data_IF_997380303162
#
_entry.id   IF_997380303162
#
_cell.length_a   1.000
_cell.length_b   1.000
_cell.length_c   1.000
_cell.angle_alpha   90.00
_cell.angle_beta   90.00
_cell.angle_gamma   90.00
#
_symmetry.space_group_name_H-M   'P 1'
#
loop_
_entity.id
_entity.type
_entity.pdbx_description
1 polymer ?
#
# COMPACT_ATOMS: atom_id res chain seq x y z
N UNK A 1 -26.15 -15.92 -9.08
CA UNK A 1 -25.18 -17.42 -9.87
C UNK A 1 -23.40 -17.13 -9.90
N UNK A 2 -22.62 -17.75 -8.61
CA UNK A 2 -21.75 -17.56 -8.22
C UNK A 2 -21.30 -19.16 -8.69
N UNK A 3 -21.34 -20.42 -9.44
CA UNK A 3 -20.16 -21.24 -9.02
C UNK A 3 -19.30 -21.44 -10.67
N UNK A 4 -18.71 -20.32 -11.03
CA UNK A 4 -17.76 -20.51 -12.19
C UNK A 4 -16.53 -20.56 -12.12
N UNK A 5 -16.12 -19.62 -11.08
CA UNK A 5 -14.64 -19.53 -10.42
C UNK A 5 -14.02 -20.38 -10.13
N UNK A 6 -14.41 -21.51 -9.15
CA UNK A 6 -14.17 -22.88 -8.40
C UNK A 6 -13.54 -23.59 -9.25
N UNK A 7 -13.67 -23.88 -10.70
CA UNK A 7 -13.93 -25.20 -11.37
C UNK A 7 -12.75 -24.45 -12.40
N UNK A 8 -12.51 -23.52 -13.00
CA UNK A 8 -11.79 -22.89 -14.04
C UNK A 8 -10.26 -22.71 -13.13
N UNK A 9 -10.00 -22.50 -11.68
CA UNK A 9 -8.90 -22.50 -11.04
C UNK A 9 -8.59 -24.29 -10.92
N UNK A 10 -9.87 -25.17 -10.69
CA UNK A 10 -8.77 -26.48 -10.50
C UNK A 10 -8.50 -27.20 -11.81
N UNK A 11 -8.76 -27.17 -13.03
CA UNK A 11 -8.60 -27.04 -14.40
C UNK A 11 -7.14 -27.09 -14.15
N UNK A 12 -6.52 -25.40 -13.87
CA UNK A 12 -5.37 -24.75 -14.33
C UNK A 12 -4.27 -25.60 -13.60
N UNK A 13 -4.43 -26.29 -12.04
CA UNK A 13 -3.28 -26.54 -11.63
C UNK A 13 -2.97 -27.60 -11.56
N UNK A 14 -3.78 -28.62 -12.32
CA UNK A 14 -2.84 -29.84 -12.84
C UNK A 14 -2.26 -29.57 -14.09
N UNK A 15 -1.19 -28.40 -13.59
CA UNK A 15 0.58 -28.55 -14.42
C UNK A 15 1.33 -29.09 -13.97
N UNK A 16 1.72 -30.77 -14.44
CA UNK A 16 2.62 -31.18 -13.24
C UNK A 16 3.99 -30.70 -13.36
N UNK A 17 4.41 -29.98 -13.98
CA UNK A 17 5.07 -28.51 -14.21
C UNK A 17 5.20 -27.86 -13.08
N UNK A 18 4.74 -27.24 -12.83
CA UNK A 18 4.06 -26.60 -11.76
C UNK A 18 4.01 -26.77 -10.09
N UNK A 19 3.39 -28.05 -10.13
CA UNK A 19 3.65 -29.00 -8.86
C UNK A 19 5.10 -29.42 -8.66
N UNK A 20 5.68 -30.22 -9.71
CA UNK A 20 7.02 -30.12 -9.30
C UNK A 20 7.85 -28.99 -8.97
N UNK A 21 7.82 -27.67 -9.76
CA UNK A 21 8.39 -26.85 -9.15
C UNK A 21 8.02 -26.19 -7.80
N UNK A 22 6.97 -26.43 -7.62
CA UNK A 22 6.72 -25.49 -6.00
C UNK A 22 7.37 -26.98 -5.18
N UNK A 23 7.08 -28.35 -5.30
CA UNK A 23 8.16 -29.29 -4.23
C UNK A 23 9.45 -29.03 -4.18
N UNK A 24 10.00 -28.44 -5.32
CA UNK A 24 11.72 -28.24 -5.09
C UNK A 24 11.49 -26.61 -4.51
N UNK A 25 10.65 -25.71 -4.52
CA UNK A 25 10.77 -24.59 -3.93
C UNK A 25 10.28 -25.08 -1.99
N UNK A 26 9.51 -25.51 -2.06
CA UNK A 26 9.17 -26.00 -0.46
C UNK A 26 10.62 -26.86 -0.01
N UNK A 27 11.09 -27.73 -0.31
CA UNK A 27 12.07 -28.69 -0.11
C UNK A 27 13.35 -27.74 0.46
N UNK A 28 13.75 -27.04 -0.53
CA UNK A 28 14.61 -25.51 -0.55
C UNK A 28 14.43 -25.01 1.06
N UNK A 29 13.22 -24.47 0.80
CA UNK A 29 12.33 -23.42 2.31
C UNK A 29 12.52 -24.65 3.90
N UNK A 30 12.25 -25.86 3.87
CA UNK A 30 12.37 -26.76 4.58
C UNK A 30 13.74 -26.93 4.79
N UNK A 31 14.82 -27.46 3.99
CA UNK A 31 15.75 -27.40 4.40
C UNK A 31 16.81 -26.22 4.67
N UNK A 32 16.73 -25.25 4.18
CA UNK A 32 17.71 -24.40 4.46
C UNK A 32 17.10 -23.25 5.52
N UNK A 33 15.74 -23.10 5.86
CA UNK A 33 15.15 -22.13 6.60
C UNK A 33 14.61 -22.23 7.83
N UNK A 34 13.93 -23.78 7.75
CA UNK A 34 12.84 -24.75 8.69
C UNK A 34 12.07 -24.44 8.22
N UNK A 35 11.43 -23.56 7.43
CA UNK A 35 9.89 -23.29 7.25
C UNK A 35 9.43 -24.11 6.52
N UNK A 36 8.06 -23.93 7.08
CA UNK A 36 6.92 -24.48 6.98
C UNK A 36 6.16 -24.41 5.37
N UNK A 37 5.50 -24.50 4.72
CA UNK A 37 4.78 -24.31 3.78
C UNK A 37 3.49 -23.31 3.88
N UNK A 38 3.08 -23.64 5.19
CA UNK A 38 2.06 -22.53 5.56
C UNK A 38 2.87 -21.32 5.86
N UNK A 39 4.10 -21.84 6.24
CA UNK A 39 4.66 -20.48 6.83
C UNK A 39 5.21 -19.38 6.05
N UNK A 40 5.63 -20.01 4.76
CA UNK A 40 6.09 -19.84 3.19
C UNK A 40 4.95 -18.87 2.60
N UNK A 41 4.00 -19.82 3.13
CA UNK A 41 2.43 -18.89 2.40
C UNK A 41 2.06 -17.80 2.72
N UNK A 42 2.41 -17.93 4.48
CA UNK A 42 1.81 -16.91 5.18
C UNK A 42 2.32 -15.40 5.15
N UNK A 43 3.91 -15.58 4.43
CA UNK A 43 4.80 -14.34 4.15
C UNK A 43 4.68 -14.08 2.61
N UNK A 44 4.22 -15.38 1.81
CA UNK A 44 3.59 -14.75 0.51
C UNK A 44 1.82 -14.15 0.18
N UNK A 45 1.51 -14.33 1.39
CA UNK A 45 0.33 -14.12 1.36
C UNK A 45 -0.46 -12.97 2.38
N UNK A 46 0.85 -12.65 3.20
CA UNK A 46 0.58 -11.34 3.88
C UNK A 46 -0.37 -10.20 2.81
N UNK A 47 -1.29 -9.80 2.93
CA UNK A 47 -1.97 -9.03 2.28
C UNK A 47 -1.86 -7.49 2.23
N UNK A 48 -1.49 -7.07 0.97
CA UNK A 48 -0.16 -5.84 1.13
C UNK A 48 -1.22 -4.93 1.94
N UNK A 49 -1.12 -4.59 2.72
CA UNK A 49 -2.04 -3.43 3.13
C UNK A 49 -2.09 -2.47 2.21
N UNK A 50 -3.03 -1.98 1.78
CA UNK A 50 -3.16 -0.54 0.63
C UNK A 50 -4.36 0.07 1.72
N UNK A 51 -4.49 1.46 0.91
CA UNK A 51 -5.08 2.13 1.38
C UNK A 51 -5.52 2.83 -0.09
N UNK A 52 -6.65 3.10 -0.14
CA UNK A 52 -7.85 3.21 -1.23
C UNK A 52 -7.45 4.67 -1.76
N UNK A 53 -7.63 4.41 -2.82
CA UNK A 53 -6.75 5.88 -3.26
C UNK A 53 -7.61 7.13 -2.98
N UNK A 54 -9.42 7.24 -2.62
CA UNK A 54 -10.19 7.72 -2.47
C UNK A 54 -10.28 8.68 -0.90
N UNK A 55 -9.36 7.96 0.47
CA UNK A 55 -9.47 8.70 1.09
C UNK A 55 -8.52 9.74 1.12
N UNK A 56 -7.68 9.64 -0.01
CA UNK A 56 -7.15 11.05 -0.37
C UNK A 56 -7.81 12.22 -0.83
N UNK A 57 -8.87 12.10 -0.90
CA UNK A 57 -9.63 13.40 -1.22
C UNK A 57 -10.34 13.99 0.00
N UNK A 58 -9.85 13.50 1.37
CA UNK A 58 -9.98 14.11 2.27
C UNK A 58 -9.31 15.74 2.63
N UNK A 59 -10.19 17.02 3.11
CA UNK A 59 -9.93 18.22 2.95
C UNK A 59 -8.27 18.16 4.09
N UNK A 60 -7.76 19.11 4.15
CA UNK A 60 -7.13 19.49 5.45
C UNK A 60 -6.15 18.32 5.80
N UNK A 61 -5.55 17.44 4.96
CA UNK A 61 -4.81 16.56 6.04
C UNK A 61 -3.59 16.65 4.91
N UNK A 62 -2.65 16.50 5.44
CA UNK A 62 -1.39 16.00 4.50
C UNK A 62 -1.70 14.39 4.32
N UNK A 63 -1.07 13.87 3.44
CA UNK A 63 -1.24 12.69 3.42
C UNK A 63 -0.08 11.31 3.94
N UNK A 64 0.19 11.67 4.81
CA UNK A 64 0.41 11.09 6.01
C UNK A 64 -0.27 11.08 7.38
N UNK A 65 -0.71 12.27 7.60
CA UNK A 65 -1.93 12.08 8.13
C UNK A 65 -3.33 11.16 7.85
N UNK A 66 -3.51 11.69 6.26
CA UNK A 66 -5.03 10.83 5.69
C UNK A 66 -4.32 9.05 6.04
N UNK A 67 -2.96 8.81 5.78
CA UNK A 67 -2.66 7.26 5.69
C UNK A 67 -2.64 6.67 7.89
N UNK A 68 -2.38 7.58 8.00
CA UNK A 68 -2.39 7.20 9.79
C UNK A 68 -3.46 7.57 10.17
N UNK A 69 -4.25 8.12 9.77
CA UNK A 69 -6.21 8.26 10.22
C UNK A 69 -7.06 6.74 9.83
N UNK A 70 -6.46 7.03 8.46
CA UNK A 70 -7.04 5.45 7.81
C UNK A 70 -6.85 4.15 8.23
N UNK A 71 -5.74 3.86 8.71
CA UNK A 71 -5.10 2.89 9.25
C UNK A 71 -5.72 2.57 10.54
N UNK A 72 -5.62 4.00 11.68
CA UNK A 72 -5.69 3.73 13.00
C UNK A 72 -7.71 3.97 13.17
N UNK A 73 -8.18 4.03 12.17
CA UNK A 73 -9.60 4.61 12.38
C UNK A 73 -10.41 3.56 11.90
N UNK A 74 -9.84 3.02 10.35
CA UNK A 74 -10.78 1.84 9.25
C UNK A 74 -10.12 0.77 9.61
N UNK A 75 -8.74 0.56 9.81
CA UNK A 75 -7.90 -0.82 9.90
C UNK A 75 -8.09 -1.46 11.19
N UNK A 76 -8.17 -0.55 12.28
CA UNK A 76 -8.22 -0.61 13.97
C UNK A 76 -6.91 -0.88 14.31
N UNK A 77 -5.77 -0.63 13.85
CA UNK A 77 -4.48 -0.83 14.20
C UNK A 77 -4.15 0.22 15.24
N UNK A 78 -2.96 -0.36 15.91
CA UNK A 78 -2.24 0.32 16.99
C UNK A 78 -1.06 1.03 16.50
N UNK A 79 -0.55 2.27 17.30
CA UNK A 79 0.36 3.05 16.86
C UNK A 79 1.66 2.19 16.52
N UNK A 80 1.74 0.98 17.24
CA UNK A 80 3.05 0.50 16.81
C UNK A 80 3.11 -0.27 15.36
N UNK A 81 1.88 -1.04 15.31
CA UNK A 81 1.49 -1.73 14.08
C UNK A 81 2.13 -0.49 12.71
N UNK A 82 0.92 0.60 13.04
CA UNK A 82 1.24 1.71 11.94
C UNK A 82 2.53 2.24 11.94
N UNK A 83 3.54 2.06 13.15
CA UNK A 83 4.94 2.63 13.28
C UNK A 83 5.52 1.22 11.91
N UNK A 84 5.68 0.25 12.78
CA UNK A 84 6.28 -0.63 11.80
C UNK A 84 6.01 -1.21 10.71
N UNK A 85 4.62 -0.98 10.32
CA UNK A 85 4.83 -0.87 8.67
C UNK A 85 4.86 0.16 7.74
N UNK A 86 4.70 1.00 8.45
CA UNK A 86 5.65 2.87 7.77
C UNK A 86 6.63 2.87 8.13
N UNK A 87 7.69 1.83 8.62
CA UNK A 87 8.47 2.39 8.95
C UNK A 87 9.11 3.67 9.85
N UNK A 88 7.94 4.02 10.75
CA UNK A 88 8.17 4.98 11.56
C UNK A 88 8.23 4.88 12.74
N UNK A 89 8.67 5.58 13.78
CA UNK A 89 8.57 5.80 14.96
C UNK A 89 7.04 6.05 15.77
N UNK A 90 7.02 5.31 16.73
CA UNK A 90 5.67 5.35 17.26
C UNK A 90 5.38 6.91 17.43
N UNK A 91 6.32 7.72 17.93
CA UNK A 91 6.00 9.02 18.53
C UNK A 91 5.11 10.03 17.09
N UNK A 92 5.92 9.66 16.36
CA UNK A 92 5.45 10.05 15.24
C UNK A 92 4.33 9.91 14.47
N UNK A 93 3.87 8.77 14.73
CA UNK A 93 2.83 8.05 13.89
C UNK A 93 1.55 8.42 15.49
N UNK A 94 1.59 8.72 16.81
CA UNK A 94 0.97 8.96 17.57
C UNK A 94 0.50 10.77 17.65
N UNK A 95 1.98 11.40 17.11
CA UNK A 95 2.00 13.34 16.89
C UNK A 95 0.94 13.53 15.23
N UNK A 96 1.03 12.36 14.76
CA UNK A 96 0.63 12.86 13.34
C UNK A 96 -0.81 12.67 13.60
N UNK A 97 -1.45 11.05 14.58
CA UNK A 97 -2.96 10.84 14.27
C UNK A 97 -3.58 12.24 15.41
N UNK A 98 -2.62 12.36 16.82
CA UNK A 98 -2.89 13.42 17.15
C UNK A 98 -3.57 15.05 16.64
N UNK A 99 -2.84 15.22 15.70
CA UNK A 99 -3.12 16.41 14.38
C UNK A 99 -4.21 15.83 13.39
N UNK A 100 -3.85 15.12 13.05
CA UNK A 100 -5.34 14.43 12.12
C UNK A 100 -6.30 14.78 12.27
N UNK A 101 -6.90 13.61 13.79
CA UNK A 101 -7.87 14.36 14.46
C UNK A 101 -8.51 15.74 14.65
N UNK A 102 -7.47 16.59 15.29
CA UNK A 102 -7.32 18.05 15.21
C UNK A 102 -7.92 19.18 14.36
N UNK A 103 -7.42 18.54 12.91
CA UNK A 103 -7.55 18.67 11.99
C UNK A 103 -9.17 18.20 11.19
N UNK A 104 -9.04 17.22 11.53
CA UNK A 104 -10.40 16.43 10.56
C UNK A 104 -10.85 15.44 11.68
N UNK A 105 -12.25 16.04 12.58
CA UNK A 105 -13.15 15.10 13.69
C UNK A 105 -13.54 13.59 13.07
N UNK A 106 -14.20 13.88 11.93
CA UNK A 106 -14.94 12.39 11.19
C UNK A 106 -13.73 11.33 11.21
N UNK A 107 -14.62 10.26 10.91
CA UNK A 107 -14.02 9.39 10.27
C UNK A 107 -13.80 9.16 8.71
N UNK A 108 -12.62 8.44 7.83
CA UNK A 108 -12.54 8.87 6.95
C UNK A 108 -13.34 8.29 5.97
N UNK A 109 -14.22 8.27 4.96
CA UNK A 109 -15.07 8.07 3.83
C UNK A 109 -14.63 6.97 3.13
N UNK A 110 -14.38 5.69 3.57
CA UNK A 110 -14.15 4.83 2.17
C UNK A 110 -15.09 4.54 0.98
N UNK A 111 -14.71 5.10 -0.30
CA UNK A 111 -15.52 5.13 -1.33
C UNK A 111 -14.72 3.66 -1.81
N UNK A 112 -15.74 2.97 -2.66
CA UNK A 112 -15.15 1.68 -3.73
C UNK A 112 -14.07 3.30 -4.79
N UNK A 113 -12.98 2.48 -4.91
CA UNK A 113 -11.72 3.05 -5.74
C UNK A 113 -10.84 1.80 -6.14
N UNK A 114 -10.83 1.72 -7.76
CA UNK A 114 -10.28 0.60 -8.75
C UNK A 114 -8.68 0.82 -8.20
N UNK A 115 -8.04 1.86 -7.75
CA UNK A 115 -6.43 1.97 -7.40
C UNK A 115 -6.70 2.14 -5.94
N UNK A 116 -5.95 1.08 -5.22
CA UNK A 116 -5.70 1.07 -4.19
C UNK A 116 -3.60 1.27 -3.71
N UNK A 117 -3.13 2.21 -3.17
CA UNK A 117 -2.05 2.13 -3.01
C UNK A 117 -1.43 1.46 -1.68
N UNK A 118 -0.45 1.09 -2.04
CA UNK A 118 0.47 -0.44 -1.07
C UNK A 118 1.31 0.55 -0.25
N UNK A 119 0.78 -0.07 1.18
CA UNK A 119 1.58 0.45 2.56
C UNK A 119 2.98 0.44 2.04
N UNK A 120 3.75 -0.69 1.49
CA UNK A 120 4.91 -0.83 1.19
C UNK A 120 5.96 0.22 0.49
N UNK A 121 4.95 1.11 -0.07
CA UNK A 121 6.05 2.12 -0.80
C UNK A 121 6.36 3.06 0.05
N UNK A 122 5.65 3.21 1.28
CA UNK A 122 5.61 4.17 2.35
C UNK A 122 7.03 3.94 3.19
N UNK A 123 7.44 2.70 3.36
CA UNK A 123 9.06 2.11 4.34
C UNK A 123 9.79 3.35 3.59
N UNK A 124 9.65 3.75 2.15
CA UNK A 124 10.93 4.31 1.70
C UNK A 124 11.00 5.86 1.78
N UNK A 125 12.15 6.24 2.98
CA UNK A 125 12.06 7.23 3.81
C UNK A 125 12.89 8.30 3.15
N UNK A 126 13.27 8.24 1.73
CA UNK A 126 14.57 9.31 1.13
C UNK A 126 12.79 10.28 0.35
N UNK A 127 11.75 9.21 0.40
CA UNK A 127 10.70 10.04 -0.40
C UNK A 127 10.04 10.50 0.48
N UNK A 128 9.37 11.93 0.47
CA UNK A 128 8.06 11.90 0.77
C UNK A 128 6.91 11.29 0.57
N UNK A 129 5.67 11.45 1.71
CA UNK A 129 4.36 10.24 1.44
C UNK A 129 4.13 10.76 0.41
N UNK A 130 3.77 11.87 -0.24
CA UNK A 130 3.26 12.61 -1.59
C UNK A 130 4.17 11.85 -2.86
N UNK A 131 5.57 12.02 -2.46
CA UNK A 131 6.48 11.80 -3.50
C UNK A 131 6.09 10.66 -3.86
N UNK A 132 6.53 9.26 -2.64
CA UNK A 132 6.18 8.17 -3.00
C UNK A 132 4.90 7.26 -3.90
N UNK A 133 3.52 8.24 -3.39
CA UNK A 133 2.08 8.20 -3.85
C UNK A 133 2.18 8.95 -5.63
N UNK A 134 2.72 9.89 -5.67
CA UNK A 134 2.95 10.81 -6.96
C UNK A 134 3.60 9.68 -8.06
N UNK A 135 4.89 9.27 -7.33
CA UNK A 135 5.62 8.01 -8.16
C UNK A 135 5.16 6.66 -8.63
N UNK A 136 4.54 6.02 -7.39
CA UNK A 136 3.31 5.55 -7.55
C UNK A 136 2.21 5.70 -8.52
N UNK A 137 1.53 6.22 -8.85
CA UNK A 137 0.52 6.46 -9.70
C UNK A 137 1.23 6.54 -10.87
N UNK A 138 2.00 7.66 -11.13
CA UNK A 138 2.89 7.69 -12.63
C UNK A 138 3.67 6.60 -12.80
N UNK A 139 4.49 6.00 -12.15
CA UNK A 139 5.14 4.46 -12.81
C UNK A 139 4.71 3.93 -13.10
N UNK A 140 3.98 2.96 -11.82
CA UNK A 140 3.13 1.69 -11.80
C UNK A 140 1.54 1.92 -12.57
N UNK A 141 1.07 3.11 -12.31
CA UNK A 141 -0.04 2.99 -12.80
C UNK A 141 -0.91 3.88 -14.12
N UNK A 142 0.82 4.27 -14.98
CA UNK A 142 0.78 4.98 -15.95
C UNK A 142 -0.32 6.41 -16.17
N UNK A 143 -0.61 6.86 -14.94
CA UNK A 143 -1.64 7.94 -15.04
C UNK A 143 -0.94 9.49 -15.81
N UNK A 144 -1.80 10.09 -16.06
CA UNK A 144 -1.10 11.27 -16.35
C UNK A 144 -1.54 12.22 -15.28
N UNK A 145 -0.96 13.69 -15.14
CA UNK A 145 -0.52 14.14 -13.63
C UNK A 145 -2.15 14.79 -13.22
N UNK A 146 -2.76 15.26 -14.64
CA UNK A 146 -4.22 15.64 -14.53
C UNK A 146 -5.24 14.48 -13.72
N UNK A 147 -5.10 13.70 -14.35
CA UNK A 147 -6.06 12.28 -13.23
C UNK A 147 -5.17 12.09 -11.38
N UNK A 148 -3.76 12.41 -11.66
CA UNK A 148 -3.48 12.03 -10.15
C UNK A 148 -4.05 13.20 -9.61
N UNK A 149 -3.30 14.81 -10.53
CA UNK A 149 -4.02 15.96 -9.55
C UNK A 149 -5.41 15.86 -9.08
N UNK A 150 -7.19 15.14 -9.77
CA UNK A 150 -8.12 15.28 -9.35
C UNK A 150 -8.06 13.96 -8.51
N UNK A 151 -7.59 12.88 -8.66
CA UNK A 151 -7.57 11.74 -7.82
C UNK A 151 -7.41 12.31 -6.30
N UNK A 152 -6.43 12.68 -6.32
CA UNK A 152 -5.23 13.69 -4.79
C UNK A 152 -5.93 15.05 -4.17
N UNK A 153 -7.13 15.54 -5.31
CA UNK A 153 -7.47 16.58 -4.46
C UNK A 153 -6.39 17.88 -4.65
N UNK A 154 -4.82 18.01 -5.59
CA UNK A 154 -4.24 18.72 -6.17
C UNK A 154 -3.99 19.61 -7.09
N UNK A 155 -3.47 20.57 -7.21
CA UNK A 155 -3.03 20.96 -8.12
C UNK A 155 -2.35 20.28 -9.04
N UNK A 156 -2.42 20.65 -10.07
CA UNK A 156 -1.48 19.87 -11.50
C UNK A 156 -0.09 20.33 -11.07
N UNK A 157 0.68 21.73 -10.50
CA UNK A 157 1.47 21.60 -11.01
C UNK A 157 2.30 21.60 -9.27
N UNK A 158 1.27 21.26 -8.66
CA UNK A 158 1.82 20.47 -6.64
C UNK A 158 2.21 19.05 -7.48
N UNK A 159 1.27 18.11 -8.26
CA UNK A 159 1.91 17.01 -8.68
C UNK A 159 3.10 16.98 -9.75
N UNK A 160 2.85 17.43 -10.44
CA UNK A 160 4.43 17.97 -11.27
C UNK A 160 5.68 18.21 -10.23
N UNK A 161 5.56 18.97 -9.79
CA UNK A 161 7.24 19.30 -9.41
C UNK A 161 7.22 18.57 -8.00
N UNK A 162 6.42 17.70 -7.71
CA UNK A 162 6.42 16.41 -6.52
C UNK A 162 7.23 15.16 -7.19
N UNK A 163 6.74 14.73 -8.18
CA UNK A 163 7.14 13.78 -9.50
C UNK A 163 8.98 14.57 -9.97
N UNK A 164 8.85 15.19 -10.26
CA UNK A 164 9.68 15.87 -10.40
C UNK A 164 11.63 15.28 -9.14
N UNK A 165 10.78 16.56 -7.96
CA UNK A 165 11.77 16.30 -7.38
C UNK A 165 11.87 14.75 -6.48
N UNK A 166 10.76 13.72 -6.78
CA UNK A 166 11.10 11.99 -6.66
C UNK A 166 11.97 11.95 -7.95
N UNK A 167 11.84 11.98 -8.41
CA UNK A 167 13.31 11.46 -10.00
C UNK A 167 14.65 12.28 -9.50
N UNK A 168 14.96 13.53 -9.18
CA UNK A 168 15.88 13.98 -8.95
C UNK A 168 16.20 13.22 -7.45
N UNK A 169 15.50 12.97 -6.62
CA UNK A 169 16.08 11.38 -5.87
C UNK A 169 16.23 10.02 -6.30
N UNK A 170 15.92 9.63 -7.10
CA UNK A 170 16.04 8.45 -8.06
C UNK A 170 17.86 8.70 -8.35
N UNK A 171 17.74 9.41 -8.97
CA UNK A 171 19.30 9.87 -9.98
C UNK A 171 20.34 10.19 -9.28
N UNK A 172 20.31 9.91 -7.64
CA UNK A 172 21.38 10.09 -6.71
C UNK A 172 21.26 9.16 -6.11
#
# INVERSE_FOLDING_TARGET
MHQGRGVFLKEKLKNDKIVEALEVVDAYFKDKYQLSTDEVLGIIKKESLSVPISVFKTPNLSSLEIIVKFLKENKDMSYHEIAQELNRDDRTIWSTYSNSKKKFLKKLVIKDSEISIPLDIFKRRNYSVLENIVLFLKEKKTLSYNKIADLLCKHYQTIWTTYKRALNKNEK
#
